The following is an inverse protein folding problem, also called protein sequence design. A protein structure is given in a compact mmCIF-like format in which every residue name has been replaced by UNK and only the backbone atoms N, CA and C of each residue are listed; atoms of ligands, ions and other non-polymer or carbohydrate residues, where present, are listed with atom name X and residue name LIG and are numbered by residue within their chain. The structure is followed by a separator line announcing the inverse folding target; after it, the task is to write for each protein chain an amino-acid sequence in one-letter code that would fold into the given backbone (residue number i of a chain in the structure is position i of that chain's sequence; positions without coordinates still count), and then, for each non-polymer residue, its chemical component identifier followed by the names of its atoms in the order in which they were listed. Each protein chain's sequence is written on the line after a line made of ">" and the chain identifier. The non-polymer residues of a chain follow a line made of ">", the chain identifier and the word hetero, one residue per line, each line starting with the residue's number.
data_IF_168084179229
#
_entry.id   IF_168084179229
#
_cell.length_a   1.000
_cell.length_b   1.000
_cell.length_c   1.000
_cell.angle_alpha   90.00
_cell.angle_beta   90.00
_cell.angle_gamma   90.00
#
_symmetry.space_group_name_H-M   'P 1'
#
loop_
_entity.id
_entity.type
_entity.pdbx_description
1 polymer ?
#
# COMPACT_ATOMS: atom_id res chain seq x y z
N UNK A 1 12.23 11.22 -25.11
CA UNK A 1 13.42 12.26 -24.72
C UNK A 1 13.56 12.14 -23.26
N UNK A 2 14.63 11.83 -22.75
CA UNK A 2 15.17 10.90 -21.34
C UNK A 2 14.84 12.55 -20.52
N UNK A 3 13.45 12.75 -19.82
CA UNK A 3 13.32 13.99 -18.73
C UNK A 3 14.16 14.12 -17.56
N UNK A 4 15.26 14.95 -17.64
CA UNK A 4 16.47 15.19 -16.59
C UNK A 4 15.33 15.87 -14.87
N UNK A 5 16.15 15.31 -13.76
CA UNK A 5 15.94 16.02 -12.87
C UNK A 5 15.47 17.72 -12.86
N UNK A 6 15.07 18.64 -12.30
CA UNK A 6 15.52 19.76 -12.70
C UNK A 6 17.25 20.54 -11.93
N UNK A 7 17.16 21.22 -12.56
CA UNK A 7 18.68 21.46 -12.84
C UNK A 7 19.47 20.99 -13.47
N UNK A 8 18.94 20.14 -14.30
CA UNK A 8 20.05 19.55 -15.22
C UNK A 8 19.74 19.27 -16.86
N UNK A 9 20.46 18.86 -17.84
CA UNK A 9 20.27 19.09 -18.90
C UNK A 9 20.65 17.61 -19.88
N UNK A 10 19.70 16.80 -20.53
CA UNK A 10 20.21 15.64 -21.11
C UNK A 10 21.04 15.82 -22.00
N UNK A 11 22.46 14.70 -22.09
CA UNK A 11 23.55 14.49 -23.19
C UNK A 11 23.37 13.39 -23.76
N UNK A 12 23.79 12.90 -24.58
CA UNK A 12 24.11 12.05 -25.33
C UNK A 12 25.39 11.34 -24.94
N UNK A 13 26.60 12.31 -25.09
CA UNK A 13 27.80 12.45 -24.52
C UNK A 13 28.15 12.88 -24.00
N UNK A 14 27.40 13.08 -21.98
CA UNK A 14 28.51 14.15 -21.54
C UNK A 14 29.79 13.59 -20.71
N UNK A 15 30.31 14.59 -19.95
CA UNK A 15 31.63 13.65 -19.11
C UNK A 15 31.21 13.05 -17.61
N UNK A 16 31.35 12.05 -17.43
CA UNK A 16 30.99 11.32 -16.30
C UNK A 16 31.71 11.85 -15.27
N UNK A 17 32.63 12.99 -15.22
CA UNK A 17 32.99 13.56 -14.08
C UNK A 17 32.60 15.17 -13.60
N UNK A 18 30.97 15.22 -13.69
CA UNK A 18 30.71 15.98 -13.32
C UNK A 18 31.11 16.61 -11.85
N UNK A 19 30.62 17.71 -11.34
CA UNK A 19 30.98 18.10 -9.93
C UNK A 19 29.70 17.85 -9.22
N UNK A 20 30.54 17.11 -7.73
CA UNK A 20 29.39 16.87 -6.71
C UNK A 20 29.54 17.53 -5.91
N UNK A 21 28.70 17.16 -4.57
CA UNK A 21 28.79 17.61 -3.25
C UNK A 21 30.12 17.53 -2.59
N UNK A 22 30.73 16.09 -2.85
CA UNK A 22 31.65 15.70 -2.34
C UNK A 22 32.80 15.98 -2.63
N UNK A 23 32.82 16.12 -4.48
CA UNK A 23 34.27 16.74 -5.28
C UNK A 23 33.52 18.14 -6.01
N UNK A 24 33.15 19.73 -5.53
CA UNK A 24 32.81 20.77 -5.83
C UNK A 24 33.42 21.34 -6.95
N UNK A 25 34.63 20.57 -7.17
CA UNK A 25 35.06 21.04 -8.73
C UNK A 25 35.43 19.64 -9.56
N UNK A 26 35.73 19.54 -10.83
CA UNK A 26 35.76 18.22 -11.93
C UNK A 26 37.14 17.93 -11.31
N UNK A 27 37.42 16.83 -11.33
CA UNK A 27 38.28 15.80 -10.56
C UNK A 27 39.48 16.17 -11.72
N UNK A 28 40.43 16.37 -11.00
CA UNK A 28 42.24 17.03 -12.39
C UNK A 28 42.58 15.49 -12.79
N UNK A 29 42.22 14.12 -11.89
CA UNK A 29 42.66 13.15 -13.14
C UNK A 29 41.35 12.51 -13.26
N UNK A 30 40.32 12.88 -14.21
CA UNK A 30 38.99 12.50 -14.82
C UNK A 30 39.80 11.93 -16.10
N UNK A 31 40.21 10.30 -15.29
CA UNK A 31 40.58 9.40 -16.77
C UNK A 31 40.13 10.35 -17.97
N UNK A 32 40.22 9.92 -19.63
CA UNK A 32 39.40 9.85 -21.12
C UNK A 32 38.18 8.41 -20.57
N UNK A 33 37.73 8.58 -20.36
CA UNK A 33 36.74 7.44 -19.79
C UNK A 33 35.69 7.83 -20.96
N UNK A 34 35.01 7.04 -21.97
CA UNK A 34 34.24 7.32 -23.16
C UNK A 34 33.29 8.30 -22.22
N UNK A 35 32.48 8.94 -22.81
CA UNK A 35 31.38 9.73 -22.29
C UNK A 35 30.07 9.07 -22.17
N UNK A 36 29.37 9.05 -21.60
CA UNK A 36 28.03 8.92 -21.30
C UNK A 36 26.54 9.08 -21.81
N UNK A 37 26.08 8.86 -22.29
CA UNK A 37 24.40 9.12 -22.15
C UNK A 37 23.89 9.15 -20.71
N UNK A 38 23.33 10.59 -20.77
CA UNK A 38 22.65 10.59 -18.95
C UNK A 38 22.25 12.16 -19.46
N UNK A 39 21.35 12.60 -18.01
CA UNK A 39 21.87 13.61 -17.43
C UNK A 39 22.65 14.49 -16.61
N UNK A 40 23.29 15.76 -16.70
CA UNK A 40 23.85 16.49 -16.02
C UNK A 40 23.57 17.92 -15.64
N UNK A 41 24.30 17.81 -14.32
CA UNK A 41 23.99 19.17 -13.59
C UNK A 41 24.21 20.02 -14.76
N UNK A 42 23.29 21.56 -14.89
CA UNK A 42 23.68 22.30 -14.81
C UNK A 42 24.49 23.67 -14.24
N UNK A 43 25.45 24.35 -15.33
CA UNK A 43 26.00 25.26 -15.07
C UNK A 43 25.92 26.15 -13.22
N UNK A 44 26.40 25.90 -12.07
CA UNK A 44 26.45 26.82 -10.91
C UNK A 44 25.47 25.50 -9.61
N UNK A 45 25.20 24.05 -10.76
CA UNK A 45 24.18 23.37 -9.66
C UNK A 45 25.64 22.35 -9.53
N UNK A 46 25.80 21.13 -8.37
CA UNK A 46 26.28 20.06 -8.23
C UNK A 46 25.62 18.59 -8.10
N UNK A 47 26.18 17.39 -8.24
CA UNK A 47 25.40 16.51 -8.31
C UNK A 47 24.83 15.74 -6.59
N UNK A 48 23.91 15.84 -5.91
CA UNK A 48 23.90 15.54 -4.79
C UNK A 48 22.93 14.40 -4.95
N UNK A 49 23.94 12.58 -5.07
CA UNK A 49 22.77 11.32 -5.52
C UNK A 49 22.65 11.50 -6.78
N UNK A 50 21.31 11.49 -6.48
CA UNK A 50 20.42 11.72 -8.64
C UNK A 50 19.98 13.07 -8.66
N UNK A 51 20.09 13.79 -7.56
CA UNK A 51 19.42 15.45 -7.49
C UNK A 51 20.97 16.77 -8.01
N UNK A 52 20.25 17.39 -8.82
CA UNK A 52 21.46 18.98 -9.21
C UNK A 52 21.21 20.01 -8.49
N UNK A 53 22.20 20.01 -7.17
CA UNK A 53 21.16 21.27 -6.48
C UNK A 53 22.51 22.48 -5.80
N UNK A 54 22.05 23.61 -5.67
CA UNK A 54 23.07 24.44 -5.61
C UNK A 54 24.19 23.84 -4.00
N UNK A 55 25.12 24.29 -4.57
CA UNK A 55 25.86 24.18 -3.09
C UNK A 55 25.66 24.30 -1.55
N UNK A 56 25.07 25.37 -1.93
CA UNK A 56 24.52 24.93 -0.07
C UNK A 56 23.48 24.68 0.25
N UNK A 57 23.36 23.71 -0.14
CA UNK A 57 22.13 22.27 -0.28
C UNK A 57 22.81 21.14 -0.06
N UNK A 58 24.03 20.96 -0.29
CA UNK A 58 25.10 20.12 -0.17
C UNK A 58 24.73 19.83 1.63
N UNK A 59 25.04 18.22 1.24
CA UNK A 59 24.98 17.54 2.85
C UNK A 59 26.50 17.62 3.52
N UNK A 60 26.20 16.18 4.16
CA UNK A 60 27.56 16.11 5.30
C UNK A 60 28.20 15.18 4.95
N UNK A 61 30.00 14.81 5.15
CA UNK A 61 30.72 13.88 4.74
C UNK A 61 30.79 13.50 6.57
N UNK A 62 30.56 12.63 6.66
CA UNK A 62 30.95 11.41 7.98
C UNK A 62 31.76 9.87 7.72
N UNK A 63 32.67 9.66 8.12
CA UNK A 63 33.45 8.63 7.94
C UNK A 63 33.30 7.72 6.75
N UNK A 64 33.62 8.56 5.49
CA UNK A 64 34.24 8.98 4.17
C UNK A 64 32.78 8.17 3.47
N UNK A 65 31.74 8.56 3.74
CA UNK A 65 30.41 8.01 3.24
C UNK A 65 29.65 9.46 3.38
N UNK A 66 28.74 10.36 2.12
CA UNK A 66 28.13 11.24 1.62
C UNK A 66 26.84 11.56 2.45
N UNK A 67 26.00 12.37 3.45
CA UNK A 67 24.88 11.99 3.70
C UNK A 67 23.99 13.37 3.27
N UNK A 68 22.93 13.41 2.68
CA UNK A 68 22.06 14.42 2.38
C UNK A 68 21.95 15.19 3.53
N UNK A 69 21.59 16.80 3.31
CA UNK A 69 21.41 17.70 3.96
C UNK A 69 20.18 17.02 4.90
N UNK A 70 20.05 17.88 6.20
CA UNK A 70 18.82 17.35 6.57
C UNK A 70 18.33 16.01 7.07
N UNK A 71 19.01 14.79 6.65
CA UNK A 71 18.96 13.32 6.92
C UNK A 71 19.20 13.01 8.18
N UNK A 72 18.83 11.90 8.44
CA UNK A 72 19.36 11.01 9.96
C UNK A 72 19.44 10.00 9.87
N UNK A 73 20.35 9.42 10.26
CA UNK A 73 20.93 8.23 9.65
C UNK A 73 21.55 7.34 10.61
N UNK A 74 22.02 6.07 10.55
CA UNK A 74 22.84 5.25 11.29
C UNK A 74 24.11 4.73 10.55
N UNK A 75 25.40 5.42 11.20
CA UNK A 75 26.70 4.36 10.81
C UNK A 75 26.94 3.52 12.02
N UNK A 76 26.26 3.18 12.64
CA UNK A 76 26.06 1.68 13.65
C UNK A 76 24.85 1.39 14.25
N UNK A 77 24.76 0.70 14.51
CA UNK A 77 24.16 -0.44 15.59
C UNK A 77 23.68 0.46 16.54
N UNK A 78 24.31 1.12 17.04
CA UNK A 78 24.32 2.07 18.75
C UNK A 78 24.16 3.33 18.08
N UNK A 79 24.68 3.82 17.12
CA UNK A 79 24.40 5.65 17.14
C UNK A 79 23.84 6.20 15.97
N UNK A 80 22.98 6.58 16.03
CA UNK A 80 22.15 7.69 15.23
C UNK A 80 23.00 9.03 14.78
N UNK A 81 22.89 9.56 13.63
CA UNK A 81 23.56 11.06 13.51
C UNK A 81 22.11 11.49 12.52
N UNK A 82 22.98 12.74 12.76
CA UNK A 82 21.96 13.39 11.83
C UNK A 82 22.56 14.96 11.29
N UNK A 83 22.69 15.18 9.81
CA UNK A 83 23.84 16.29 9.14
C UNK A 83 22.61 17.14 9.09
N UNK A 84 23.12 18.13 9.59
CA UNK A 84 22.65 19.56 9.80
C UNK A 84 22.61 20.40 8.73
N UNK A 85 21.90 21.57 8.66
CA UNK A 85 21.75 22.44 7.56
C UNK A 85 23.47 22.88 7.49
N UNK A 86 24.26 23.04 8.90
CA UNK A 86 25.53 23.67 8.36
C UNK A 86 26.28 23.03 7.80
N UNK A 87 26.01 21.59 7.10
CA UNK A 87 27.45 20.56 6.90
C UNK A 87 27.38 19.84 7.99
N UNK A 88 27.45 20.13 9.40
CA UNK A 88 27.73 19.59 10.53
C UNK A 88 27.07 18.08 10.81
N UNK A 89 28.13 16.95 11.50
CA UNK A 89 27.14 15.80 11.30
C UNK A 89 27.40 15.84 13.24
N UNK A 90 25.71 15.65 13.89
CA UNK A 90 25.58 15.36 15.15
C UNK A 90 25.07 14.07 15.82
N UNK A 91 25.73 13.41 16.45
CA UNK A 91 25.60 12.00 16.82
C UNK A 91 25.04 11.93 18.62
N UNK A 92 24.14 10.83 17.96
CA UNK A 92 23.67 10.44 19.90
C UNK A 92 23.39 8.96 19.71
N UNK A 93 23.93 8.48 21.09
CA UNK A 93 23.92 6.89 21.29
C UNK A 93 22.20 6.42 20.53
N UNK A 94 22.12 5.63 20.04
CA UNK A 94 20.84 5.27 20.20
C UNK A 94 20.78 3.37 19.44
N UNK A 95 20.02 2.92 20.04
CA UNK A 95 19.07 1.51 20.06
C UNK A 95 17.93 1.22 18.98
N UNK A 96 18.03 0.45 18.29
CA UNK A 96 16.55 -0.08 17.87
C UNK A 96 15.55 -0.56 19.15
N UNK A 97 14.24 -0.32 18.75
CA UNK A 97 13.12 -0.47 20.02
C UNK A 97 13.46 -2.41 19.90
N UNK A 98 12.35 -2.54 20.79
CA UNK A 98 12.16 -3.53 20.77
C UNK A 98 11.39 -4.48 19.58
N UNK A 99 10.72 -3.93 19.32
CA UNK A 99 10.11 -4.43 17.32
C UNK A 99 10.90 -4.23 16.02
N UNK A 100 12.21 -3.48 16.63
CA UNK A 100 12.50 -3.59 15.14
C UNK A 100 14.04 -4.06 15.73
N UNK A 101 14.95 -4.34 14.14
CA UNK A 101 16.28 -5.20 14.04
C UNK A 101 16.98 -3.94 13.32
N UNK A 102 18.28 -4.30 14.14
CA UNK A 102 18.93 -3.00 12.93
C UNK A 102 19.55 -4.18 11.92
N UNK A 103 19.49 -3.82 10.54
CA UNK A 103 20.09 -4.39 9.68
C UNK A 103 20.22 -3.54 8.44
N UNK A 104 20.91 -4.24 7.23
CA UNK A 104 20.98 -3.45 6.32
C UNK A 104 20.05 -3.95 5.38
N UNK A 105 18.94 -2.88 4.71
CA UNK A 105 17.96 -2.45 3.75
C UNK A 105 17.91 -1.79 2.31
N UNK A 106 18.30 -2.31 1.13
CA UNK A 106 18.32 -1.72 0.33
C UNK A 106 19.31 -0.52 0.24
N UNK A 107 20.66 -1.14 1.21
CA UNK A 107 21.42 -0.71 1.04
C UNK A 107 22.18 0.46 2.06
N UNK A 108 20.64 0.61 3.09
CA UNK A 108 20.40 1.70 3.93
C UNK A 108 20.88 0.80 5.31
N UNK A 109 21.50 1.26 6.12
CA UNK A 109 21.87 0.28 7.37
C UNK A 109 20.80 1.55 8.43
N UNK A 110 19.99 0.76 9.23
CA UNK A 110 18.87 1.40 9.84
C UNK A 110 18.12 0.23 10.74
N UNK A 111 17.28 1.13 11.92
CA UNK A 111 16.75 -0.01 12.93
C UNK A 111 15.41 0.18 11.80
N UNK A 112 14.85 -1.56 11.56
CA UNK A 112 13.65 -1.93 10.04
C UNK A 112 12.79 -2.44 11.34
N UNK A 113 11.40 -2.44 11.35
CA UNK A 113 10.49 -3.32 11.79
C UNK A 113 11.06 -4.95 11.22
N UNK A 114 10.78 -5.77 12.88
CA UNK A 114 10.83 -7.13 12.90
C UNK A 114 9.74 -7.91 12.09
N UNK A 115 8.77 -7.16 12.18
CA UNK A 115 7.41 -7.67 11.53
C UNK A 115 6.54 -6.55 11.14
N UNK A 116 5.12 -7.30 10.88
CA UNK A 116 3.73 -6.30 9.78
C UNK A 116 2.80 -6.64 10.44
N UNK A 117 1.58 -6.35 11.02
CA UNK A 117 0.60 -6.37 11.29
C UNK A 117 -0.53 -5.74 10.25
N UNK A 118 -1.49 -6.43 10.44
CA UNK A 118 -2.21 -7.03 8.91
C UNK A 118 -4.10 -6.81 9.23
N UNK A 119 -4.60 -5.51 9.14
CA UNK A 119 -6.03 -5.56 9.15
C UNK A 119 -6.80 -5.94 7.90
N UNK A 120 -7.52 -6.51 8.08
CA UNK A 120 -8.45 -6.96 6.77
C UNK A 120 -9.53 -6.50 6.72
N UNK A 121 -10.34 -5.87 5.72
CA UNK A 121 -11.50 -6.18 4.98
C UNK A 121 -11.82 -6.70 4.42
N UNK A 122 -12.89 -7.33 3.65
CA UNK A 122 -12.81 -8.25 2.69
C UNK A 122 -14.67 -8.56 2.59
N UNK A 123 -15.54 -8.53 1.36
CA UNK A 123 -16.64 -9.04 1.03
C UNK A 123 -18.08 -7.86 1.73
N UNK A 124 -18.98 -8.79 2.04
CA UNK A 124 -20.14 -8.30 2.90
C UNK A 124 -19.54 -8.27 4.15
N UNK A 125 -19.36 -6.83 4.77
CA UNK A 125 -17.98 -6.72 4.91
C UNK A 125 -17.52 -7.55 6.19
N UNK A 126 -16.49 -8.37 6.52
CA UNK A 126 -15.96 -8.87 7.14
C UNK A 126 -14.70 -8.22 7.81
N UNK A 127 -14.45 -8.63 8.85
CA UNK A 127 -13.13 -7.30 9.58
C UNK A 127 -12.53 -8.92 10.03
N UNK A 128 -11.27 -8.77 10.38
CA UNK A 128 -9.86 -9.24 10.49
C UNK A 128 -8.87 -8.51 11.23
N UNK A 129 -9.33 -7.98 12.19
CA UNK A 129 -8.36 -6.72 13.28
C UNK A 129 -6.92 -7.17 13.26
N UNK A 130 -5.79 -6.42 13.67
CA UNK A 130 -4.55 -6.92 13.33
C UNK A 130 -3.90 -8.18 14.53
N UNK A 131 -4.80 -8.28 15.54
CA UNK A 131 -4.33 -9.74 16.58
C UNK A 131 -4.98 -10.85 15.78
N UNK A 132 -6.07 -10.73 15.00
CA UNK A 132 -6.93 -11.85 14.12
C UNK A 132 -7.98 -12.24 14.49
N UNK A 133 -9.01 -11.02 15.66
CA UNK A 133 -10.46 -11.15 15.96
C UNK A 133 -11.25 -10.86 14.73
N UNK A 134 -11.91 -11.35 14.99
CA UNK A 134 -12.84 -11.56 13.16
C UNK A 134 -14.83 -10.77 13.54
N UNK A 135 -14.72 -10.27 12.59
CA UNK A 135 -16.68 -9.77 13.32
C UNK A 135 -16.85 -9.01 11.87
N UNK A 136 -18.35 -9.04 11.62
CA UNK A 136 -19.05 -8.26 10.55
C UNK A 136 -19.60 -7.05 10.50
N UNK A 137 -19.70 -6.28 9.74
CA UNK A 137 -20.25 -5.07 10.00
C UNK A 137 -21.62 -4.65 8.78
N UNK A 138 -22.85 -4.86 8.65
CA UNK A 138 -23.96 -5.16 7.67
C UNK A 138 -23.92 -3.63 7.64
N UNK A 139 -23.61 -2.36 8.78
CA UNK A 139 -23.99 -0.94 8.16
C UNK A 139 -23.22 -0.72 6.95
N UNK A 140 -23.80 0.98 6.42
CA UNK A 140 -23.17 1.26 5.13
C UNK A 140 -22.78 2.60 5.84
N UNK A 141 -21.79 3.20 6.98
CA UNK A 141 -21.18 4.08 7.53
C UNK A 141 -19.94 4.61 7.37
N UNK A 142 -19.51 5.43 7.62
CA UNK A 142 -17.57 5.66 7.82
C UNK A 142 -17.60 5.16 9.15
N UNK A 143 -16.20 4.58 9.37
CA UNK A 143 -15.97 4.10 10.31
C UNK A 143 -14.09 4.11 10.28
N UNK A 144 -13.61 4.45 11.68
CA UNK A 144 -12.62 4.77 11.96
C UNK A 144 -11.78 3.12 12.37
N UNK A 145 -11.34 2.95 11.25
CA UNK A 145 -9.81 1.76 11.04
C UNK A 145 -9.46 1.61 12.04
N UNK A 146 -8.21 2.57 11.58
CA UNK A 146 -7.18 2.73 12.75
C UNK A 146 -6.55 4.00 12.79
N UNK A 147 -6.45 4.09 14.06
CA UNK A 147 -5.59 5.26 14.30
C UNK A 147 -4.37 5.15 15.23
N UNK A 148 -3.63 6.03 15.43
CA UNK A 148 -2.42 6.30 16.82
C UNK A 148 -3.09 6.93 17.35
N UNK A 149 -3.39 6.32 18.36
CA UNK A 149 -3.99 6.72 20.02
C UNK A 149 -3.08 7.25 21.24
N UNK A 150 -1.87 6.04 21.38
CA UNK A 150 -0.64 6.61 22.30
C UNK A 150 0.81 7.16 21.14
N UNK A 151 0.67 8.40 20.66
CA UNK A 151 1.74 8.58 20.23
C UNK A 151 3.19 9.14 20.89
N UNK A 152 4.51 8.62 19.93
CA UNK A 152 5.29 8.56 20.22
C UNK A 152 6.14 9.15 19.44
N UNK A 153 7.44 10.04 20.18
CA UNK A 153 8.31 10.59 19.32
C UNK A 153 8.86 10.78 17.61
N UNK A 154 8.96 8.74 17.15
CA UNK A 154 9.51 8.13 16.53
C UNK A 154 8.71 7.70 15.35
N UNK A 155 7.14 7.93 15.96
CA UNK A 155 6.30 7.52 14.89
C UNK A 155 5.12 8.31 14.45
N UNK A 156 4.90 8.34 13.04
CA UNK A 156 3.82 8.59 12.51
C UNK A 156 2.52 9.09 12.89
N UNK A 157 2.10 10.02 12.84
CA UNK A 157 0.19 9.62 12.92
C UNK A 157 -0.20 9.34 12.18
N UNK A 158 -1.32 8.81 12.27
CA UNK A 158 -1.95 8.53 10.87
C UNK A 158 -3.19 7.68 11.78
N UNK A 159 -4.35 8.57 10.30
CA UNK A 159 -5.82 7.64 10.82
C UNK A 159 -6.12 7.11 8.74
N UNK A 160 -7.03 5.89 9.30
CA UNK A 160 -7.43 5.40 8.31
C UNK A 160 -9.02 5.07 8.25
N UNK A 161 -10.11 5.54 7.48
CA UNK A 161 -11.03 5.38 7.19
C UNK A 161 -11.66 4.40 6.46
N UNK A 162 -12.66 3.97 6.53
CA UNK A 162 -13.73 3.31 5.17
C UNK A 162 -15.17 3.53 5.55
N UNK A 163 -15.66 4.07 4.37
CA UNK A 163 -16.99 4.39 4.37
C UNK A 163 -17.43 3.39 3.29
N UNK A 164 -18.46 2.77 3.62
CA UNK A 164 -19.36 1.57 2.95
C UNK A 164 -20.45 2.70 2.33
N UNK A 165 -21.43 1.62 1.26
CA UNK A 165 -22.31 2.46 0.90
C UNK A 165 -23.27 1.61 0.72
N UNK A 166 -24.57 1.71 1.22
CA UNK A 166 -25.87 0.81 1.22
C UNK A 166 -25.84 0.05 -0.16
N UNK A 167 -26.03 -0.96 -0.60
CA UNK A 167 -26.47 -1.66 -1.71
C UNK A 167 -28.25 -1.45 -1.69
N UNK A 168 -28.21 -1.18 -3.23
CA UNK A 168 -29.91 -0.73 -3.51
C UNK A 168 -30.32 -2.18 -3.97
N UNK A 169 -31.90 -2.49 -3.28
CA UNK A 169 -32.76 -3.50 -3.35
C UNK A 169 -31.76 -5.09 -3.00
N UNK A 170 -31.26 -5.28 -2.15
CA UNK A 170 -30.85 -6.48 -1.27
C UNK A 170 -29.48 -6.61 -2.04
N UNK A 171 -28.34 -5.54 -2.61
CA UNK A 171 -27.06 -5.47 -3.24
C UNK A 171 -26.69 -5.69 -2.15
N UNK A 172 -24.95 -6.19 -2.05
CA UNK A 172 -24.46 -6.35 -1.19
C UNK A 172 -24.25 -4.94 -0.42
N UNK A 173 -23.68 -4.66 0.88
CA UNK A 173 -22.83 -3.63 1.38
C UNK A 173 -20.97 -3.62 1.13
N UNK A 174 -20.67 -2.35 0.06
CA UNK A 174 -19.55 -2.47 -0.62
C UNK A 174 -19.03 -1.44 -0.50
N UNK A 175 -17.87 -1.90 -0.14
CA UNK A 175 -16.67 -0.52 -0.32
C UNK A 175 -16.46 0.51 -1.10
N UNK A 176 -16.69 1.85 -0.52
CA UNK A 176 -17.03 2.87 -1.48
C UNK A 176 -15.82 3.99 -1.55
N UNK A 177 -15.40 4.32 -0.53
CA UNK A 177 -14.38 5.43 0.12
C UNK A 177 -13.02 4.70 1.34
N UNK A 178 -12.04 5.02 0.55
CA UNK A 178 -10.99 4.77 1.98
C UNK A 178 -10.28 6.25 1.83
N UNK A 179 -9.92 6.75 3.26
CA UNK A 179 -9.52 7.77 3.10
C UNK A 179 -8.35 7.88 4.21
N UNK A 180 -7.15 8.29 3.89
CA UNK A 180 -6.01 7.78 4.47
C UNK A 180 -5.31 9.26 5.23
N UNK A 181 -4.93 9.58 6.15
CA UNK A 181 -4.71 10.83 6.90
C UNK A 181 -3.33 10.37 7.26
N UNK A 182 -1.98 11.31 6.55
CA UNK A 182 -0.89 10.63 7.03
C UNK A 182 0.46 12.24 6.77
N UNK A 183 1.38 12.26 7.48
CA UNK A 183 2.15 13.46 7.27
C UNK A 183 1.97 14.59 6.51
N UNK A 184 0.57 14.95 7.27
CA UNK A 184 0.35 16.53 6.86
C UNK A 184 -1.11 16.21 5.15
N UNK A 185 -1.04 14.76 4.42
CA UNK A 185 -1.68 14.57 3.61
C UNK A 185 -2.88 14.28 3.54
N UNK A 186 -4.11 14.07 3.11
CA UNK A 186 -5.27 13.26 2.93
C UNK A 186 -5.13 13.30 1.80
N UNK A 187 -5.04 11.45 1.84
CA UNK A 187 -5.51 10.70 0.37
C UNK A 187 -6.88 10.03 0.31
N UNK A 188 -7.55 10.42 -0.70
CA UNK A 188 -9.37 10.05 -1.03
C UNK A 188 -8.76 8.79 -2.31
N UNK A 189 -9.32 7.67 -1.80
CA UNK A 189 -9.41 6.42 -2.09
C UNK A 189 -10.87 6.16 -3.04
N UNK A 190 -11.60 6.43 -3.68
CA UNK A 190 -12.73 6.27 -4.11
C UNK A 190 -13.42 5.29 -5.50
N UNK A 191 -13.91 4.51 -5.33
CA UNK A 191 -14.40 3.28 -6.00
C UNK A 191 -14.68 4.09 -7.41
N UNK A 192 -14.24 3.79 -8.67
CA UNK A 192 -15.29 4.82 -10.13
C UNK A 192 -14.40 5.75 -10.39
N UNK A 193 -13.45 6.44 -9.40
CA UNK A 193 -13.42 7.87 -9.63
C UNK A 193 -11.67 7.84 -9.46
N UNK A 194 -11.16 8.93 -10.54
CA UNK A 194 -10.05 9.16 -10.31
C UNK A 194 -9.38 9.58 -8.75
N UNK A 195 -8.00 9.34 -8.40
CA UNK A 195 -8.05 9.20 -6.55
C UNK A 195 -7.58 11.00 -6.09
N UNK A 196 -7.47 11.54 -5.17
CA UNK A 196 -7.67 12.68 -4.72
C UNK A 196 -6.62 13.00 -3.42
N UNK A 197 -5.45 13.13 -3.57
CA UNK A 197 -5.24 13.93 -2.60
C UNK A 197 -4.97 15.69 -2.15
N UNK A 198 -5.04 15.78 -1.35
CA UNK A 198 -5.59 17.03 -0.80
C UNK A 198 -6.42 17.83 -1.25
N UNK A 199 -7.51 17.09 -1.69
CA UNK A 199 -8.85 17.52 -2.61
C UNK A 199 -8.19 17.68 -4.13
N UNK A 200 -6.90 17.49 -4.29
CA UNK A 200 -6.57 17.46 -6.36
C UNK A 200 -6.81 16.31 -6.07
N UNK A 201 -7.29 15.99 -8.02
CA UNK A 201 -7.06 14.86 -8.52
C UNK A 201 -5.33 14.47 -9.30
N UNK A 202 -5.56 13.26 -8.79
CA UNK A 202 -4.09 13.10 -10.31
C UNK A 202 -4.37 11.72 -10.52
N UNK A 203 -3.43 11.71 -11.48
CA UNK A 203 -3.21 10.27 -12.49
C UNK A 203 -2.06 9.68 -11.80
N UNK A 204 -2.29 8.11 -11.48
CA UNK A 204 -1.42 7.31 -10.75
C UNK A 204 0.02 7.19 -12.57
N UNK A 205 1.08 6.53 -11.35
CA UNK A 205 1.54 6.94 -10.53
C UNK A 205 2.46 8.23 -9.48
N UNK A 206 1.90 8.59 -8.10
CA UNK A 206 2.18 9.71 -7.50
C UNK A 206 3.28 9.40 -6.83
N UNK A 207 4.09 10.25 -6.82
CA UNK A 207 4.80 10.40 -5.45
C UNK A 207 5.23 11.94 -5.46
N UNK A 208 5.07 12.08 -3.85
CA UNK A 208 4.93 13.98 -3.12
C UNK A 208 6.38 14.03 -3.06
N UNK A 209 6.61 15.11 -3.38
CA UNK A 209 7.89 16.01 -3.20
C UNK A 209 9.01 15.89 -2.26
N UNK A 210 8.51 15.58 -1.16
CA UNK A 210 8.57 15.23 0.24
C UNK A 210 9.15 13.67 0.53
N UNK A 211 8.93 12.99 -0.66
CA UNK A 211 9.19 11.45 -0.97
C UNK A 211 8.34 10.53 0.24
N UNK A 212 7.72 11.22 0.77
CA UNK A 212 6.91 10.54 1.96
C UNK A 212 5.65 9.65 1.29
N UNK A 213 5.02 10.02 0.08
CA UNK A 213 4.09 9.10 -0.30
C UNK A 213 4.50 8.66 -1.50
N UNK A 214 3.73 7.08 -1.69
CA UNK A 214 4.11 6.77 -3.12
C UNK A 214 3.08 6.20 -3.46
N UNK A 215 1.99 6.18 -4.41
CA UNK A 215 0.63 6.00 -4.79
C UNK A 215 1.14 5.40 -6.27
N UNK A 216 0.31 4.08 -6.43
CA UNK A 216 0.57 3.72 -7.57
C UNK A 216 -0.69 2.13 -7.58
N UNK A 217 -1.32 2.46 -8.92
CA UNK A 217 -2.07 1.33 -9.35
C UNK A 217 -1.31 -0.15 -9.60
N UNK A 218 -1.49 -0.81 -9.46
CA UNK A 218 -0.93 -2.53 -9.37
C UNK A 218 -1.79 -3.57 -9.29
N UNK A 219 -1.43 -3.95 -11.13
CA UNK A 219 -2.70 -5.18 -11.14
C UNK A 219 -3.92 -4.60 -11.38
N UNK A 220 -4.59 -5.20 -10.74
CA UNK A 220 -6.28 -4.22 -9.86
C UNK A 220 -6.41 -3.73 -8.89
N UNK A 221 -5.11 -3.29 -8.38
CA UNK A 221 -5.00 -2.87 -6.96
C UNK A 221 -4.44 -1.51 -6.71
N UNK A 222 -5.15 -0.56 -5.81
CA UNK A 222 -4.30 0.66 -5.46
C UNK A 222 -3.74 0.62 -4.46
N UNK A 223 -1.82 0.65 -4.89
CA UNK A 223 -1.51 0.78 -3.40
C UNK A 223 -0.70 2.08 -3.21
N UNK A 224 -1.09 1.99 -1.63
CA UNK A 224 -0.44 3.52 -1.19
C UNK A 224 0.77 3.00 -0.15
N UNK A 225 2.20 3.58 -0.15
CA UNK A 225 3.28 3.34 0.29
C UNK A 225 3.57 4.52 1.28
N UNK A 226 4.00 4.74 2.87
CA UNK A 226 4.44 5.53 3.20
C UNK A 226 5.98 5.43 3.79
N UNK A 227 6.63 6.76 4.17
CA UNK A 227 7.69 6.40 4.58
C UNK A 227 7.78 5.96 6.25
N UNK A 228 6.43 5.92 6.40
CA UNK A 228 6.60 5.37 8.42
C UNK A 228 6.35 3.70 8.03
N UNK A 229 6.10 3.17 6.74
CA UNK A 229 6.07 1.78 6.24
C UNK A 229 4.58 1.16 6.63
N UNK A 230 3.38 2.32 6.69
CA UNK A 230 2.31 1.78 6.47
C UNK A 230 1.97 1.98 4.93
N UNK A 231 1.69 0.68 5.24
CA UNK A 231 0.81 0.46 3.51
C UNK A 231 -0.30 0.22 3.48
N UNK A 232 -1.15 0.59 2.33
CA UNK A 232 -2.67 0.16 2.39
C UNK A 232 -2.65 -0.34 0.75
N UNK A 233 -3.53 -1.84 0.27
CA UNK A 233 -3.85 -2.66 -0.43
C UNK A 233 -5.36 -2.48 -0.89
N UNK A 234 -5.86 -1.39 -1.82
CA UNK A 234 -7.15 -1.60 -2.00
C UNK A 234 -7.51 -1.96 -3.54
N UNK A 235 -8.58 -2.85 -3.86
CA UNK A 235 -8.71 -3.55 -4.70
C UNK A 235 -9.76 -2.86 -5.57
N UNK A 236 -10.19 -1.53 -5.15
CA UNK A 236 -11.61 -0.52 -5.90
C UNK A 236 -12.91 -1.14 -5.73
N UNK A 237 -13.15 -1.98 -4.72
CA UNK A 237 -14.60 -3.16 -4.38
C UNK A 237 -14.14 -3.32 -3.23
N UNK A 238 -14.24 -4.99 -3.04
CA UNK A 238 -14.24 -5.44 -1.99
C UNK A 238 -13.45 -6.16 -0.84
N UNK A 239 -12.27 -5.63 -0.94
CA UNK A 239 -10.72 -5.85 -0.71
C UNK A 239 -10.30 -4.85 -0.05
N UNK A 240 -9.72 -4.53 1.19
CA UNK A 240 -8.74 -3.73 1.74
C UNK A 240 -8.35 -4.33 2.74
N UNK A 241 -6.96 -3.80 2.19
CA UNK A 241 -5.46 -4.63 3.56
C UNK A 241 -4.52 -3.75 4.15
N UNK A 242 -4.57 -3.45 5.26
CA UNK A 242 -4.00 -2.23 6.07
C UNK A 242 -2.66 -2.99 6.75
N UNK A 243 -1.57 -3.10 5.94
CA UNK A 243 0.16 -3.47 6.69
C UNK A 243 0.46 -2.42 7.61
N UNK A 244 0.21 -2.64 9.01
CA UNK A 244 1.42 -1.61 9.71
C UNK A 244 2.53 -1.87 10.18
N UNK A 245 3.70 -1.59 10.67
CA UNK A 245 4.85 -1.78 10.75
C UNK A 245 4.68 -2.22 12.75
N UNK A 246 5.47 -3.29 13.19
CA UNK A 246 5.54 -3.78 14.87
C UNK A 246 5.87 -2.73 15.55
N UNK A 247 7.08 -1.35 14.78
CA UNK A 247 6.86 -0.52 16.02
C UNK A 247 5.56 0.02 16.40
N UNK A 248 4.19 0.01 16.00
CA UNK A 248 2.88 0.73 16.54
C UNK A 248 1.98 -0.14 17.18
N UNK A 249 3.30 -1.14 17.56
CA UNK A 249 2.05 -2.36 18.73
C UNK A 249 1.96 -1.73 19.79
N UNK A 250 0.37 -2.08 20.43
CA UNK A 250 -0.28 -1.36 21.39
C UNK A 250 -0.54 0.21 21.53
N UNK A 251 0.17 0.57 20.47
CA UNK A 251 -0.29 2.14 20.34
C UNK A 251 -1.61 2.61 19.05
N UNK A 252 -2.35 1.29 18.77
CA UNK A 252 -3.41 1.90 17.28
C UNK A 252 -4.75 1.52 18.28
N UNK A 253 -5.33 2.24 17.77
CA UNK A 253 -7.06 2.37 17.91
C UNK A 253 -7.78 2.06 16.79
N UNK A 254 -8.89 2.00 17.48
CA UNK A 254 -9.77 1.27 16.06
C UNK A 254 -10.51 0.35 15.87
N UNK A 255 -11.57 0.01 14.84
CA UNK A 255 -12.04 -0.96 14.01
C UNK A 255 -10.81 -2.29 14.09
N UNK A 256 -9.89 -1.88 14.08
CA UNK A 256 -8.77 -2.80 13.95
C UNK A 256 -8.00 -3.63 15.41
N UNK A 257 -8.85 -2.85 16.52
CA UNK A 257 -8.25 -3.15 17.65
C UNK A 257 -7.11 -2.28 18.37
N UNK A 258 -6.27 -2.60 19.13
CA UNK A 258 -5.13 -2.10 19.06
C UNK A 258 -3.49 -2.59 18.97
N UNK A 259 -3.88 -3.38 18.47
CA UNK A 259 -2.21 -4.35 17.59
C UNK A 259 -1.27 -4.66 18.95
N UNK A 260 -1.34 -5.28 19.92
CA UNK A 260 -0.71 -5.67 21.14
C UNK A 260 -0.92 -7.47 20.82
N UNK A 261 -1.23 -8.41 20.14
CA UNK A 261 -1.27 -9.56 19.99
C UNK A 261 -2.14 -10.24 20.82
N UNK A 262 -3.22 -9.55 21.68
CA UNK A 262 -4.05 -10.12 21.99
C UNK A 262 -5.43 -9.73 21.42
N UNK A 263 -6.00 -11.02 20.89
CA UNK A 263 -7.36 -10.90 19.98
C UNK A 263 -8.17 -10.72 20.93
N UNK A 264 -8.66 -11.27 22.38
CA UNK A 264 -9.57 -11.20 23.26
C UNK A 264 -10.00 -9.96 23.71
N UNK A 265 -8.96 -8.46 23.56
CA UNK A 265 -9.28 -7.14 23.94
C UNK A 265 -9.85 -6.14 22.97
N UNK A 266 -9.61 -6.46 21.74
CA UNK A 266 -9.51 -5.91 20.42
C UNK A 266 -10.59 -5.17 20.19
N UNK A 267 -11.75 -5.20 20.97
CA UNK A 267 -12.85 -4.51 21.10
C UNK A 267 -12.98 -3.41 21.65
N UNK A 268 -11.77 -2.69 21.95
CA UNK A 268 -11.67 -1.16 22.93
C UNK A 268 -12.69 0.10 22.29
N UNK A 269 -13.42 0.48 23.18
CA UNK A 269 -14.27 1.76 22.85
C UNK A 269 -12.59 2.66 22.89
N UNK A 270 -13.48 4.15 21.78
CA UNK A 270 -12.83 4.75 22.15
C UNK A 270 -12.29 5.45 23.37
N UNK A 271 -12.99 5.25 24.81
CA UNK A 271 -12.73 5.81 26.26
C UNK A 271 -11.69 4.52 26.97
N UNK A 272 -11.31 3.25 26.15
CA UNK A 272 -10.36 2.44 26.90
C UNK A 272 -10.85 1.41 27.11
N UNK A 273 -12.54 1.25 27.70
CA UNK A 273 -12.75 0.34 27.80
C UNK A 273 -13.67 -0.82 26.95
N UNK A 274 -13.63 -1.75 27.65
CA UNK A 274 -13.64 -3.16 26.93
C UNK A 274 -15.32 -2.78 26.43
N UNK A 275 -16.01 -3.05 25.06
CA UNK A 275 -16.92 -3.32 24.47
C UNK A 275 -17.98 -4.66 25.53
N UNK A 276 -19.00 -4.98 25.55
CA UNK A 276 -20.22 -5.76 26.20
C UNK A 276 -20.51 -6.55 24.78
N UNK A 277 -20.38 -5.74 23.74
CA UNK A 277 -21.21 -6.10 22.40
C UNK A 277 -20.57 -6.07 20.96
N UNK A 278 -20.26 -6.41 20.05
CA UNK A 278 -19.71 -6.22 18.63
C UNK A 278 -20.41 -4.85 18.31
N UNK A 279 -21.76 -4.84 18.74
CA UNK A 279 -22.43 -3.57 18.34
C UNK A 279 -21.81 -2.61 18.92
N UNK A 280 -22.16 -2.51 20.35
CA UNK A 280 -21.14 -1.42 20.71
C UNK A 280 -20.34 -0.74 20.32
N UNK A 281 -19.19 -1.90 20.28
CA UNK A 281 -18.03 -1.58 19.68
C UNK A 281 -17.64 -0.95 18.26
N UNK A 282 -18.52 -1.72 17.48
CA UNK A 282 -18.97 -0.83 16.36
C UNK A 282 -19.48 0.46 16.20
N UNK A 283 -20.29 0.60 16.67
CA UNK A 283 -21.12 2.29 16.88
C UNK A 283 -20.47 3.40 17.32
N UNK A 284 -19.41 2.92 18.55
CA UNK A 284 -18.59 3.84 19.00
C UNK A 284 -17.36 4.03 18.21
N UNK A 285 -16.66 3.56 16.90
CA UNK A 285 -16.37 4.05 16.00
C UNK A 285 -16.54 4.40 14.73
N UNK A 286 -17.87 4.78 14.80
CA UNK A 286 -18.53 5.44 13.80
C UNK A 286 -17.63 6.84 14.04
N UNK A 287 -17.97 7.62 12.59
CA UNK A 287 -17.21 8.98 12.39
C UNK A 287 -18.85 9.64 12.24
N UNK A 288 -19.17 11.01 12.70
CA UNK A 288 -20.11 11.39 12.62
C UNK A 288 -20.35 12.11 11.22
N UNK A 289 -21.98 11.87 10.96
CA UNK A 289 -21.82 12.25 10.03
C UNK A 289 -23.49 13.11 9.91
N UNK A 290 -23.58 14.24 8.41
CA UNK A 290 -24.88 15.11 8.60
C UNK A 290 -25.81 14.39 8.68
N UNK A 291 -25.74 12.70 7.27
CA UNK A 291 -26.58 12.14 6.60
C UNK A 291 -26.45 10.86 7.62
N UNK A 292 -27.63 10.24 7.74
CA UNK A 292 -28.69 9.32 8.57
C UNK A 292 -27.30 8.04 7.35
N UNK A 293 -26.57 7.10 8.18
CA UNK A 293 -26.39 5.83 7.33
C UNK A 293 -27.18 4.93 8.05
N UNK A 294 -27.15 3.72 7.69
CA UNK A 294 -27.79 2.36 8.24
C UNK A 294 -26.72 1.20 9.00
N UNK A 295 -27.23 1.21 9.95
CA UNK A 295 -26.92 0.13 11.05
C UNK A 295 -26.47 -1.30 10.96
N UNK A 296 -27.00 -1.05 9.27
CA UNK A 296 -27.65 -2.86 8.71
C UNK A 296 -28.56 -3.18 9.44
N UNK A 297 -28.94 -4.40 8.87
CA UNK A 297 -29.94 -5.40 9.45
C UNK A 297 -31.61 -4.71 9.81
N UNK A 298 -31.79 -3.18 10.17
CA UNK A 298 -32.57 -3.09 10.88
C UNK A 298 -32.94 -3.23 12.10
N UNK A 299 -32.61 -3.69 12.45
CA UNK A 299 -32.95 -4.35 13.93
C UNK A 299 -33.46 -5.97 13.50
N UNK A 300 -33.56 -6.36 12.90
CA UNK A 300 -33.73 -8.18 12.47
C UNK A 300 -32.68 -8.83 12.56
N UNK A 301 -32.55 -9.70 12.38
CA UNK A 301 -31.19 -10.87 11.86
C UNK A 301 -30.81 -11.24 10.49
N UNK A 302 -29.79 -10.67 10.29
CA UNK A 302 -29.08 -10.69 9.10
C UNK A 302 -29.58 -12.45 8.79
N UNK A 303 -29.41 -12.56 6.98
CA UNK A 303 -30.15 -13.78 6.36
C UNK A 303 -28.45 -14.38 6.65
N UNK A 304 -28.83 -15.52 7.76
CA UNK A 304 -27.76 -16.97 7.93
C UNK A 304 -27.93 -17.55 6.42
N UNK A 305 -26.92 -17.74 6.28
CA UNK A 305 -26.46 -19.48 5.15
C UNK A 305 -27.26 -20.66 5.64
N UNK A 306 -27.47 -21.29 5.29
CA UNK A 306 -28.28 -22.73 5.40
C UNK A 306 -26.74 -24.08 5.12
N UNK A 307 -26.95 -24.44 6.32
CA UNK A 307 -25.41 -25.43 6.53
C UNK A 307 -25.51 -26.15 4.95
N UNK A 308 -26.65 -26.32 4.22
CA UNK A 308 -27.05 -27.19 3.24
C UNK A 308 -25.83 -26.27 1.98
N UNK A 309 -25.85 -24.64 1.91
CA UNK A 309 -25.11 -24.48 1.12
C UNK A 309 -23.59 -24.14 1.48
N UNK A 310 -23.75 -23.69 2.54
CA UNK A 310 -22.56 -23.77 3.64
C UNK A 310 -21.23 -25.19 2.84
N UNK A 311 -21.58 -26.31 2.66
CA UNK A 311 -21.37 -27.52 2.40
C UNK A 311 -20.65 -27.64 1.28
N UNK A 312 -21.94 -26.63 0.43
CA UNK A 312 -21.74 -27.12 -1.54
C UNK A 312 -20.44 -25.74 -1.42
N UNK A 313 -21.15 -24.83 -1.26
CA UNK A 313 -19.39 -23.18 -1.58
C UNK A 313 -18.40 -23.84 -1.04
N UNK A 314 -18.65 -24.51 0.39
CA UNK A 314 -17.02 -25.03 0.71
C UNK A 314 -15.91 -26.40 -0.11
N UNK A 315 -16.68 -26.27 -1.21
CA UNK A 315 -15.81 -27.58 -2.06
C UNK A 315 -15.09 -26.51 -3.04
N UNK A 316 -13.81 -27.20 -3.54
CA UNK A 316 -12.69 -27.25 -4.54
C UNK A 316 -13.38 -26.22 -5.62
N UNK A 317 -14.70 -26.57 -6.36
CA UNK A 317 -15.14 -25.97 -7.08
C UNK A 317 -16.00 -24.44 -6.85
N UNK A 318 -15.88 -23.99 -5.56
CA UNK A 318 -15.71 -22.90 -5.33
C UNK A 318 -14.66 -22.50 -4.24
N UNK A 319 -15.30 -21.97 -3.06
CA UNK A 319 -14.19 -21.55 -1.72
C UNK A 319 -13.08 -22.26 -1.65
N UNK A 320 -13.39 -23.70 -1.31
CA UNK A 320 -12.35 -25.12 -1.28
C UNK A 320 -11.11 -24.87 -1.71
N UNK A 321 -10.63 -24.48 -2.69
CA UNK A 321 -9.72 -23.93 -3.45
C UNK A 321 -8.66 -22.81 -2.27
N UNK A 322 -9.35 -22.48 -1.38
CA UNK A 322 -8.27 -21.10 -1.08
C UNK A 322 -7.65 -22.03 0.02
N UNK A 323 -8.44 -23.16 0.69
CA UNK A 323 -7.62 -24.39 1.04
C UNK A 323 -6.84 -25.37 0.86
N UNK A 324 -7.29 -25.92 -0.60
CA UNK A 324 -6.48 -26.96 -1.08
C UNK A 324 -4.80 -26.95 -1.18
N UNK A 325 -4.47 -27.77 -0.23
CA UNK A 325 -2.60 -27.85 0.33
C UNK A 325 -2.34 -28.62 -1.48
N UNK A 326 -2.65 -28.78 -2.30
CA UNK A 326 -2.33 -28.85 -3.39
C UNK A 326 -2.49 -27.96 -5.03
N UNK A 327 -3.37 -27.20 -4.40
CA UNK A 327 -4.09 -25.98 -5.11
C UNK A 327 -2.87 -25.01 -5.37
N UNK A 328 -3.76 -23.73 -6.48
CA UNK A 328 -3.09 -22.74 -6.29
C UNK A 328 -2.58 -21.77 -5.60
N UNK A 329 -3.21 -21.63 -4.52
CA UNK A 329 -2.65 -20.84 -3.22
C UNK A 329 -1.83 -21.81 -2.53
N UNK A 330 -1.35 -22.73 -2.22
CA UNK A 330 -0.50 -23.82 -1.29
C UNK A 330 0.59 -22.94 -0.98
N UNK A 331 1.57 -22.35 -1.91
CA UNK A 331 2.74 -21.60 -1.58
C UNK A 331 2.35 -20.12 -0.62
N UNK A 332 1.16 -19.77 -0.40
CA UNK A 332 0.91 -18.85 0.59
C UNK A 332 0.60 -19.47 1.55
N UNK A 333 0.04 -20.66 1.91
CA UNK A 333 -0.75 -21.06 3.12
C UNK A 333 0.21 -20.68 4.34
N UNK A 334 1.43 -20.93 4.28
CA UNK A 334 2.49 -20.63 5.48
C UNK A 334 2.73 -19.10 5.89
N UNK A 335 2.22 -17.95 4.72
CA UNK A 335 2.09 -16.55 5.08
C UNK A 335 1.20 -15.99 5.02
N UNK A 336 0.06 -16.98 4.82
CA UNK A 336 -1.34 -15.70 5.07
C UNK A 336 -2.33 -17.58 5.73
N UNK A 337 -2.74 -17.43 6.38
CA UNK A 337 -3.35 -18.21 7.17
C UNK A 337 -4.72 -18.13 6.34
N UNK A 338 -5.20 -19.64 5.00
CA UNK A 338 -6.50 -19.39 4.41
C UNK A 338 -7.58 -20.05 5.12
N UNK A 339 -7.67 -19.81 6.66
CA UNK A 339 -9.09 -20.21 7.35
C UNK A 339 -10.30 -18.89 7.27
N UNK A 340 -9.58 -17.78 7.58
CA UNK A 340 -10.60 -16.70 7.31
C UNK A 340 -11.46 -16.09 6.12
N UNK A 341 -10.18 -16.41 5.14
CA UNK A 341 -10.28 -16.05 3.80
C UNK A 341 -11.37 -16.95 3.10
N UNK A 342 -11.21 -18.56 3.78
CA UNK A 342 -12.18 -19.76 3.33
C UNK A 342 -13.63 -18.87 4.16
N UNK A 343 -13.68 -19.24 5.23
CA UNK A 343 -14.64 -18.86 5.79
C UNK A 343 -15.72 -17.60 5.49
N UNK A 344 -15.00 -16.22 4.85
CA UNK A 344 -15.41 -14.95 4.51
C UNK A 344 -16.42 -15.30 2.68
N UNK A 345 -15.61 -16.08 2.24
CA UNK A 345 -16.36 -16.74 0.80
C UNK A 345 -16.69 -17.54 1.27
N UNK A 346 -17.25 -17.96 1.63
CA UNK A 346 -18.69 -19.60 1.69
C UNK A 346 -19.46 -18.62 2.26
N UNK A 347 -19.54 -17.41 3.07
CA UNK A 347 -20.34 -16.72 3.75
C UNK A 347 -21.00 -15.40 2.41
N UNK A 348 -19.94 -14.87 1.78
CA UNK A 348 -19.82 -13.77 0.78
C UNK A 348 -20.92 -14.57 -0.22
N UNK A 349 -20.73 -15.91 -1.08
CA UNK A 349 -21.04 -16.26 -1.92
C UNK A 349 -22.90 -17.11 -1.36
N UNK A 350 -22.87 -17.61 -0.04
CA UNK A 350 -24.34 -17.40 0.54
C UNK A 350 -24.85 -16.31 0.49
N UNK A 351 -24.79 -15.39 0.87
CA UNK A 351 -25.41 -13.89 1.25
C UNK A 351 -25.96 -13.90 -0.38
N UNK A 352 -24.99 -13.79 -1.32
CA UNK A 352 -25.23 -13.56 -2.69
C UNK A 352 -25.76 -14.67 -3.68
N UNK A 353 -26.26 -15.59 -2.68
CA UNK A 353 -27.53 -17.05 -3.27
C UNK A 353 -26.72 -17.76 -4.19
N UNK A 354 -25.06 -18.01 -4.31
CA UNK A 354 -24.28 -18.62 -5.05
C UNK A 354 -23.87 -18.30 -6.37
N UNK A 355 -23.75 -16.60 -5.98
CA UNK A 355 -23.45 -15.44 -7.08
C UNK A 355 -21.77 -15.94 -7.64
N UNK A 356 -21.34 -16.20 -8.72
CA UNK A 356 -19.79 -16.08 -9.35
C UNK A 356 -19.28 -15.04 -9.33
N UNK A 357 -20.00 -13.50 -8.94
CA UNK A 357 -18.94 -12.18 -9.04
C UNK A 357 -18.61 -12.68 -7.50
N UNK A 358 -19.39 -12.77 -6.62
CA UNK A 358 -19.07 -12.91 -5.17
C UNK A 358 -18.22 -14.02 -4.86
N UNK A 359 -17.98 -15.38 -5.49
CA UNK A 359 -16.55 -16.01 -5.51
C UNK A 359 -15.72 -15.37 -5.83
N UNK A 360 -15.52 -14.90 -7.29
CA UNK A 360 -13.84 -14.42 -7.80
C UNK A 360 -13.56 -13.59 -7.08
N UNK A 361 -14.46 -12.58 -6.24
CA UNK A 361 -14.25 -11.65 -5.66
C UNK A 361 -13.10 -11.82 -4.07
N UNK A 362 -14.05 -12.97 -3.45
CA UNK A 362 -13.64 -13.38 -2.75
C UNK A 362 -12.29 -14.11 -2.67
N UNK A 363 -12.31 -14.84 -4.18
CA UNK A 363 -10.49 -15.62 -4.53
C UNK A 363 -9.31 -14.68 -5.11
N UNK A 364 -9.81 -13.39 -5.26
CA UNK A 364 -9.46 -12.19 -6.24
C UNK A 364 -8.69 -11.34 -4.70
N UNK A 365 -9.24 -11.65 -3.31
CA UNK A 365 -9.09 -10.87 -2.16
C UNK A 365 -8.09 -12.12 -1.63
N UNK A 366 -8.16 -13.06 -1.58
CA UNK A 366 -7.07 -13.85 -1.17
C UNK A 366 -5.58 -14.30 -1.97
N UNK A 367 -5.86 -13.98 -3.60
CA UNK A 367 -4.44 -13.97 -4.24
C UNK A 367 -3.88 -12.65 -3.94
N UNK A 368 -4.60 -11.29 -3.82
CA UNK A 368 -4.76 -9.76 -3.64
C UNK A 368 -3.35 -10.19 -1.89
N UNK A 369 -3.94 -10.91 -1.03
CA UNK A 369 -3.04 -11.44 0.17
C UNK A 369 -1.92 -11.86 -0.07
N UNK A 370 -2.07 -12.70 -0.40
CA UNK A 370 -0.56 -13.52 -0.83
C UNK A 370 0.30 -13.16 -1.72
N UNK A 371 -0.06 -11.99 -2.68
CA UNK A 371 1.07 -11.54 -3.53
C UNK A 371 1.35 -9.95 -2.81
N UNK A 372 0.81 -9.46 -1.94
CA UNK A 372 1.41 -8.63 -0.63
C UNK A 372 2.21 -9.11 0.34
N UNK A 373 2.29 -11.05 0.45
CA UNK A 373 3.20 -11.46 1.57
C UNK A 373 4.51 -11.82 0.29
N UNK A 374 4.14 -11.47 -0.62
CA UNK A 374 5.12 -12.14 -1.25
C UNK A 374 5.48 -13.33 -1.65
N UNK A 375 4.16 -13.91 -1.67
CA UNK A 375 4.28 -15.39 -2.16
C UNK A 375 3.46 -16.09 -3.20
N UNK A 376 4.20 -16.99 -3.76
CA UNK A 376 3.97 -17.15 -5.49
C UNK A 376 2.31 -17.62 -5.55
N UNK A 377 1.83 -17.18 -6.21
CA UNK A 377 0.32 -17.63 -6.83
C UNK A 377 0.68 -18.21 -7.75
N UNK A 378 -0.26 -19.73 -8.12
CA UNK A 378 -0.37 -20.33 -9.55
C UNK A 378 -1.48 -19.86 -10.15
N UNK A 379 -2.07 -20.29 -11.51
CA UNK A 379 -3.18 -19.70 -12.58
C UNK A 379 -4.37 -19.95 -11.41
N UNK A 380 -4.89 -19.85 -10.95
CA UNK A 380 -6.69 -20.09 -10.85
C UNK A 380 -7.43 -19.41 -11.49
N UNK A 381 -7.26 -18.73 -12.25
CA UNK A 381 -8.47 -18.15 -13.62
C UNK A 381 -8.63 -19.09 -14.35
N UNK A 382 -9.57 -19.31 -15.35
CA UNK A 382 -9.68 -20.04 -16.36
C UNK A 382 -10.89 -19.18 -17.00
N UNK A 383 -10.71 -20.00 -18.67
CA UNK A 383 -11.82 -19.60 -19.23
C UNK A 383 -13.54 -19.43 -18.58
N UNK A 384 -13.37 -20.53 -17.69
CA UNK A 384 -15.11 -21.13 -17.17
C UNK A 384 -14.91 -20.60 -15.79
N UNK A 385 -14.00 -20.37 -15.16
CA UNK A 385 -13.75 -20.30 -13.96
C UNK A 385 -13.08 -18.59 -13.65
N UNK A 386 -13.79 -17.77 -13.06
CA UNK A 386 -13.52 -16.40 -12.99
C UNK A 386 -12.94 -15.97 -13.98
N UNK A 387 -12.98 -15.64 -14.88
CA UNK A 387 -12.33 -14.93 -16.33
C UNK A 387 -12.40 -13.58 -15.85
N UNK A 388 -11.61 -12.71 -15.98
CA UNK A 388 -11.07 -11.27 -16.23
C UNK A 388 -11.23 -11.04 -17.40
N UNK A 389 -12.11 -9.94 -17.80
CA UNK A 389 -11.88 -9.08 -18.74
C UNK A 389 -11.23 -7.92 -18.45
N UNK A 390 -10.25 -7.43 -19.87
CA UNK A 390 -9.44 -6.94 -19.49
C UNK A 390 -9.44 -5.32 -20.83
N UNK A 391 -9.20 -4.42 -20.35
CA UNK A 391 -9.80 -3.34 -21.87
C UNK A 391 -8.83 -3.55 -22.71
N UNK A 392 -9.49 -3.22 -23.75
CA UNK A 392 -8.46 -2.57 -25.51
C UNK A 392 -7.10 -2.91 -25.11
N UNK A 393 -6.24 -3.47 -25.84
CA UNK A 393 -5.26 -3.66 -26.21
C UNK A 393 -4.22 -4.08 -24.42
N UNK A 394 -5.08 -5.13 -24.10
CA UNK A 394 -4.28 -5.42 -22.83
C UNK A 394 -4.75 -6.61 -22.58
N UNK A 395 -4.50 -7.44 -22.00
CA UNK A 395 -4.11 -8.86 -21.55
C UNK A 395 -4.58 -9.35 -19.80
N UNK A 396 -5.05 -10.36 -19.83
CA UNK A 396 -4.68 -10.90 -18.02
C UNK A 396 -3.66 -11.14 -18.09
N UNK A 397 -2.70 -10.98 -16.67
CA UNK A 397 -1.50 -12.21 -16.02
C UNK A 397 -2.00 -11.91 -14.33
N UNK A 398 -1.40 -12.87 -14.10
CA UNK A 398 -1.23 -13.10 -12.98
C UNK A 398 -0.33 -12.08 -12.08
N UNK A 399 0.79 -11.41 -12.33
CA UNK A 399 1.64 -11.02 -11.83
C UNK A 399 2.00 -9.38 -13.08
N UNK A 400 1.42 -8.40 -13.24
CA UNK A 400 1.60 -7.79 -13.66
C UNK A 400 2.58 -6.50 -13.91
N UNK A 401 2.78 -6.01 -14.64
CA UNK A 401 4.10 -4.60 -14.63
C UNK A 401 3.57 -3.58 -14.95
N UNK A 402 2.21 -3.64 -14.85
CA UNK A 402 1.40 -2.22 -15.06
C UNK A 402 2.28 -1.12 -14.86
N UNK A 403 2.60 -0.62 -13.55
CA UNK A 403 3.19 0.54 -13.41
C UNK A 403 4.60 1.09 -13.99
N UNK A 404 5.14 0.44 -14.54
CA UNK A 404 6.47 -0.26 -15.40
C UNK A 404 6.21 1.06 -16.20
N UNK A 405 5.32 0.99 -17.23
CA UNK A 405 4.61 1.16 -18.69
C UNK A 405 3.40 2.05 -18.55
N UNK A 406 3.59 3.22 -17.65
CA UNK A 406 2.31 4.40 -17.95
C UNK A 406 2.87 5.38 -19.05
N UNK A 407 1.86 6.45 -19.00
CA UNK A 407 2.26 7.55 -19.86
C UNK A 407 2.71 8.49 -19.04
N UNK A 408 2.93 8.75 -17.57
CA UNK A 408 3.60 8.92 -16.72
C UNK A 408 5.40 8.75 -16.40
N UNK A 409 5.64 7.16 -16.95
CA UNK A 409 6.70 6.59 -17.00
C UNK A 409 7.48 6.89 -18.21
N UNK A 410 6.91 7.87 -19.21
CA UNK A 410 7.48 7.74 -20.50
C UNK A 410 8.76 9.20 -20.07
N UNK A 411 7.83 10.23 -18.56
CA UNK A 411 8.59 11.52 -18.37
C UNK A 411 10.03 10.89 -17.62
N UNK A 412 9.63 9.67 -16.84
CA UNK A 412 11.07 9.33 -15.72
C UNK A 412 10.32 7.65 -15.19
N UNK A 413 11.38 6.79 -14.17
CA UNK A 413 11.29 5.86 -14.06
C UNK A 413 10.40 6.04 -13.13
N UNK A 414 8.98 5.06 -12.98
CA UNK A 414 8.15 5.15 -11.98
C UNK A 414 8.09 4.49 -10.88
N UNK A 415 8.14 5.00 -9.88
CA UNK A 415 8.17 4.56 -8.45
C UNK A 415 7.56 3.33 -7.89
N UNK A 416 6.64 2.46 -8.86
CA UNK A 416 6.38 1.36 -8.19
C UNK A 416 7.41 0.12 -8.64
N UNK A 417 7.42 -0.89 -7.59
CA UNK A 417 7.96 -2.42 -7.72
C UNK A 417 8.10 -3.41 -6.19
N UNK A 418 6.97 -2.90 -5.88
CA UNK A 418 6.62 -3.13 -4.36
C UNK A 418 6.34 -4.89 -4.53
N UNK A 419 6.15 -5.85 -5.79
CA UNK A 419 6.21 -6.74 -6.37
C UNK A 419 5.43 -6.81 -7.89
N UNK A 420 3.99 -7.77 -7.61
CA UNK A 420 3.55 -7.82 -9.07
C UNK A 420 2.34 -8.68 -8.23
N UNK A 421 1.02 -7.69 -9.24
CA UNK A 421 -0.13 -8.45 -8.69
C UNK A 421 -1.10 -8.95 -9.98
N UNK A 422 -1.75 -9.50 -9.83
CA UNK A 422 -3.54 -9.80 -10.61
C UNK A 422 -3.80 -8.54 -11.14
N UNK A 423 -3.75 -8.73 -12.63
CA UNK A 423 -4.65 -7.81 -13.19
C UNK A 423 -4.16 -7.84 -14.62
N UNK A 424 -4.75 -6.40 -15.32
CA UNK A 424 -4.76 -6.07 -17.07
C UNK A 424 -2.91 -5.65 -17.12
N UNK A 425 -2.59 -6.35 -17.78
CA UNK A 425 -1.02 -6.02 -18.62
C UNK A 425 -1.38 -4.92 -19.81
N UNK A 426 -0.95 -3.86 -20.23
CA UNK A 426 -1.00 -3.56 -21.83
C UNK A 426 0.25 -3.99 -22.56
N UNK A 427 -0.60 -4.02 -24.32
CA UNK A 427 -0.18 -5.43 -24.95
C UNK A 427 1.60 -4.93 -25.54
N UNK A 428 1.97 -4.93 -25.81
CA UNK A 428 3.20 -4.83 -26.58
C UNK A 428 2.91 -3.45 -27.38
N UNK A 429 3.86 -2.54 -27.06
CA UNK A 429 3.68 -1.05 -27.53
C UNK A 429 2.57 -0.29 -27.40
N UNK A 430 1.76 -0.69 -26.35
CA UNK A 430 0.73 0.01 -25.85
C UNK A 430 1.08 0.50 -24.07
N UNK A 431 0.95 1.59 -23.64
CA UNK A 431 1.11 2.21 -22.56
C UNK A 431 -0.23 2.51 -21.99
N UNK A 432 -0.54 2.16 -20.48
CA UNK A 432 -1.37 2.86 -19.18
C UNK A 432 -1.39 3.94 -18.97
N UNK A 433 -3.02 4.95 -19.46
CA UNK A 433 -3.51 6.39 -19.21
C UNK A 433 -3.59 6.21 -17.58
N UNK A 434 -3.98 5.57 -16.48
CA UNK A 434 -4.67 5.55 -15.42
C UNK A 434 -6.00 4.81 -15.86
N UNK A 435 -6.60 4.52 -16.96
CA UNK A 435 -7.77 3.95 -17.14
C UNK A 435 -7.65 2.74 -18.27
N UNK A 436 -6.80 3.04 -18.98
CA UNK A 436 -7.09 2.18 -20.59
C UNK A 436 -5.38 2.26 -20.74
N UNK A 437 -5.09 1.06 -21.59
CA UNK A 437 -4.22 1.07 -22.78
C UNK A 437 -3.98 1.95 -24.17
N UNK A 438 -3.44 3.00 -23.86
CA UNK A 438 -3.38 3.60 -25.69
C UNK A 438 -2.32 3.24 -25.90
N UNK A 439 -1.81 3.77 -27.20
CA UNK A 439 -0.56 3.87 -27.74
C UNK A 439 -0.01 5.72 -27.13
N UNK A 440 1.32 5.24 -27.13
CA UNK A 440 2.75 6.39 -26.50
C UNK A 440 2.19 7.83 -26.97
N UNK A 441 1.52 8.09 -28.04
CA UNK A 441 1.38 9.11 -29.04
C UNK A 441 0.26 9.97 -28.46
N UNK A 442 -0.62 9.31 -27.55
CA UNK A 442 -1.97 9.49 -26.73
C UNK A 442 -1.72 9.81 -25.81
N UNK A 443 -0.74 9.66 -25.04
CA UNK A 443 -0.57 10.00 -23.93
C UNK A 443 -0.81 11.43 -23.52
N UNK A 444 -1.90 12.25 -22.75
CA UNK A 444 -1.91 13.46 -22.46
C UNK A 444 -0.47 14.03 -21.71
N UNK A 445 -0.75 15.27 -21.60
CA UNK A 445 -0.07 15.91 -20.85
C UNK A 445 -0.54 16.75 -19.33
#
# INVERSE_FOLDING_TARGET
>A
ALSCPPHSHYELCGSPCQPTCHTPSVPTACPSSPCSEGCFCDPGYVLSGSDCVPRSECGCEYRGQYYQKDTEFYPSCRERCRCGSDGAVTCQEAFCSAHEECRLEDGVLGCHPTGYGRLVVSGDPHYVTFDGRTFNIPGSCTYILARVCKPAQRLANFTVLVEHEAGTHGDPVVMKRVVVSIHGYTITMERGRRWEVDSERYTLPLVTEDKKLRLGQEGNNIVLHTAAGIRILYNTATFLLITVPDVYRGRLCGLGGDYDGDPSDDFRLPSGALAGTTQEFVTSWKVPEDRACSDGCDGGTCARCDVTNEAMYGRNGSCGIIRDAEGPFRGCHSRVSPVEYFTHCVHDVCAASGDRGALCHALQAYAAACQAAGAKVRPWRTKEFCPLQCPPNSHYELCTRTCDLTCASLVGPAPCTWGCFEGCQCDEGFVFDGATCVSPERCGC
#
